data_IF_722811891851
#
_entry.id   IF_722811891851
#
_cell.length_a   1.000
_cell.length_b   1.000
_cell.length_c   1.000
_cell.angle_alpha   90.00
_cell.angle_beta   90.00
_cell.angle_gamma   90.00
#
_symmetry.space_group_name_H-M   'P 1'
#
loop_
_entity.id
_entity.type
_entity.pdbx_description
1 polymer ?
#
# COMPACT_ATOMS: atom_id res chain seq x y z
N UNK A 1 20.59 62.00 17.70
CA UNK A 1 20.77 60.43 17.64
C UNK A 1 19.41 59.85 17.55
N UNK A 2 18.98 59.71 16.61
CA UNK A 2 17.59 58.91 16.11
C UNK A 2 18.15 56.78 16.42
N UNK A 3 16.74 56.56 17.40
CA UNK A 3 17.40 55.27 17.44
C UNK A 3 16.29 54.54 16.58
N UNK A 4 16.17 53.84 15.27
CA UNK A 4 15.62 53.30 15.10
C UNK A 4 15.17 51.00 15.29
N UNK A 5 14.23 51.23 16.50
CA UNK A 5 13.93 49.56 16.49
C UNK A 5 13.19 49.15 15.49
N UNK A 6 14.17 48.04 15.01
CA UNK A 6 13.19 47.19 13.86
C UNK A 6 12.93 46.31 14.71
N UNK A 7 11.89 46.08 14.76
CA UNK A 7 11.04 44.90 15.07
C UNK A 7 11.12 43.53 14.15
N UNK A 8 11.62 42.80 14.04
CA UNK A 8 12.36 41.69 13.66
C UNK A 8 10.74 40.06 13.78
N UNK A 9 9.74 39.95 13.09
CA UNK A 9 8.83 39.25 13.54
C UNK A 9 9.08 38.03 12.65
N UNK A 10 9.74 36.75 13.84
CA UNK A 10 10.13 35.71 13.54
C UNK A 10 8.66 34.67 13.33
N UNK A 11 8.19 34.31 12.28
CA UNK A 11 7.28 33.31 11.64
C UNK A 11 7.65 32.17 11.78
N UNK A 12 7.51 31.40 12.61
CA UNK A 12 8.00 29.74 12.97
C UNK A 12 7.23 29.10 12.30
N UNK A 13 7.38 28.66 11.02
CA UNK A 13 6.55 27.67 10.21
C UNK A 13 6.89 26.40 10.77
N UNK A 14 5.83 26.09 11.72
CA UNK A 14 6.32 24.47 12.29
C UNK A 14 5.19 23.42 10.90
N UNK A 15 6.47 23.21 9.96
CA UNK A 15 6.51 21.97 9.19
C UNK A 15 6.47 20.94 10.48
N UNK A 16 5.09 20.20 10.68
CA UNK A 16 5.28 19.13 11.29
C UNK A 16 5.53 18.09 10.33
N UNK A 17 6.59 17.39 10.51
CA UNK A 17 7.04 16.63 9.91
C UNK A 17 6.93 15.05 10.62
N UNK A 18 5.58 14.76 10.15
CA UNK A 18 5.00 13.06 10.74
C UNK A 18 6.22 12.33 10.78
N UNK A 19 6.90 11.82 11.28
CA UNK A 19 8.44 10.70 11.42
C UNK A 19 7.90 9.38 11.57
N UNK A 20 7.47 8.71 10.83
CA UNK A 20 7.04 7.47 9.78
C UNK A 20 8.29 6.84 10.72
N UNK A 21 7.75 6.04 11.70
CA UNK A 21 8.83 5.50 12.30
C UNK A 21 8.99 4.21 11.65
N UNK A 22 10.49 4.45 10.81
CA UNK A 22 10.99 2.81 9.72
C UNK A 22 10.88 1.23 10.12
N UNK A 23 10.54 1.47 11.27
CA UNK A 23 10.27 0.39 11.64
C UNK A 23 8.84 -0.45 11.63
N UNK A 24 7.79 0.21 11.31
CA UNK A 24 6.50 -0.18 11.11
C UNK A 24 5.93 -0.49 9.33
N UNK A 25 6.98 -0.14 8.21
CA UNK A 25 6.56 -0.49 7.30
C UNK A 25 6.95 -1.82 6.98
N UNK A 26 6.28 -2.55 7.43
CA UNK A 26 6.83 -4.10 6.83
C UNK A 26 6.51 -4.66 5.18
N UNK A 27 5.52 -4.06 5.13
CA UNK A 27 5.19 -3.95 3.52
C UNK A 27 5.30 -3.68 2.27
N UNK A 28 6.84 -2.42 2.47
CA UNK A 28 7.38 -2.10 1.67
C UNK A 28 8.13 -3.05 0.77
N UNK A 29 8.20 -3.19 -0.66
CA UNK A 29 9.33 -3.51 -1.10
C UNK A 29 8.06 -4.51 -1.97
N UNK A 30 8.67 -5.71 -2.78
CA UNK A 30 8.95 -6.37 -3.59
C UNK A 30 8.05 -7.73 -3.35
N UNK A 31 6.95 -8.11 -3.79
CA UNK A 31 5.95 -9.48 -3.34
C UNK A 31 5.75 -9.95 -4.45
N UNK A 32 5.82 -11.16 -4.17
CA UNK A 32 5.29 -12.32 -5.52
C UNK A 32 3.98 -12.90 -4.68
N UNK A 33 2.75 -12.88 -5.80
CA UNK A 33 1.72 -13.50 -5.49
C UNK A 33 2.04 -14.88 -5.58
N UNK A 34 1.95 -15.96 -4.40
CA UNK A 34 1.93 -17.38 -4.34
C UNK A 34 0.54 -17.81 -4.74
N UNK A 35 -0.58 -18.00 -5.51
CA UNK A 35 -1.73 -18.79 -6.05
C UNK A 35 -1.18 -19.56 -7.30
N UNK A 36 -2.24 -20.50 -7.52
CA UNK A 36 -2.54 -21.53 -8.60
C UNK A 36 -3.07 -20.49 -9.95
N UNK A 37 -3.58 -19.55 -9.64
CA UNK A 37 -4.65 -18.69 -10.85
C UNK A 37 -3.57 -18.27 -11.75
N UNK A 38 -2.81 -17.47 -10.69
CA UNK A 38 -2.55 -15.90 -11.31
C UNK A 38 -0.83 -15.89 -11.19
N UNK A 39 -0.36 -15.25 -12.06
CA UNK A 39 1.63 -14.97 -12.01
C UNK A 39 1.46 -13.41 -11.50
N UNK A 40 1.38 -13.09 -10.54
CA UNK A 40 1.26 -11.66 -10.12
C UNK A 40 2.60 -10.68 -9.09
N UNK A 41 3.14 -9.49 -9.46
CA UNK A 41 3.92 -8.68 -8.63
C UNK A 41 3.37 -7.73 -8.46
N UNK A 42 3.89 -7.84 -6.91
CA UNK A 42 3.23 -5.67 -6.62
C UNK A 42 4.37 -5.40 -5.75
N UNK A 43 4.88 -3.92 -6.09
CA UNK A 43 5.59 -3.08 -5.49
C UNK A 43 4.96 -2.08 -4.80
N UNK A 44 5.25 -2.33 -3.28
CA UNK A 44 4.46 -1.40 -2.58
C UNK A 44 5.98 -0.36 -1.78
N UNK A 45 5.37 0.88 -2.60
CA UNK A 45 6.15 2.14 -2.14
C UNK A 45 6.01 2.82 -0.71
N UNK A 46 6.86 2.99 -0.28
CA UNK A 46 7.04 4.15 0.94
C UNK A 46 6.22 5.34 0.91
N UNK A 47 6.49 5.61 -0.14
CA UNK A 47 5.41 6.98 -1.12
C UNK A 47 4.04 6.91 -1.01
N UNK A 48 3.76 5.34 -0.43
CA UNK A 48 2.14 5.31 -0.49
C UNK A 48 1.44 4.74 -1.78
N UNK A 49 2.81 4.58 -3.35
CA UNK A 49 2.28 3.93 -4.47
C UNK A 49 2.52 2.40 -4.46
N UNK A 50 1.54 1.81 -5.07
CA UNK A 50 1.46 0.14 -5.74
C UNK A 50 1.69 0.28 -7.14
N UNK A 51 2.85 -0.87 -7.49
CA UNK A 51 2.58 -1.37 -8.65
C UNK A 51 2.26 -2.33 -9.03
N UNK A 52 1.14 -2.97 -9.48
CA UNK A 52 0.52 -4.43 -9.94
C UNK A 52 1.09 -4.54 -11.14
N UNK A 53 1.73 -5.77 -11.12
CA UNK A 53 2.10 -6.72 -12.54
C UNK A 53 1.26 -8.06 -12.57
N UNK A 54 0.28 -8.26 -13.65
CA UNK A 54 -0.63 -9.37 -13.62
C UNK A 54 -0.18 -9.60 -14.76
N UNK A 55 1.24 -9.82 -15.59
CA UNK A 55 1.08 -9.70 -17.24
C UNK A 55 0.15 -10.18 -18.03
N UNK A 56 -0.67 -9.65 -19.04
CA UNK A 56 0.72 -8.06 -19.61
C UNK A 56 0.20 -6.93 -18.70
N UNK A 57 -0.99 -7.11 -18.32
CA UNK A 57 -1.48 -5.67 -17.19
C UNK A 57 -0.64 -5.50 -16.45
N UNK A 58 -0.68 -3.94 -16.32
CA UNK A 58 0.00 -3.34 -15.01
C UNK A 58 -1.07 -2.17 -14.51
N UNK A 59 -1.02 -1.79 -13.63
CA UNK A 59 -2.06 -0.76 -12.46
C UNK A 59 -0.53 0.01 -11.95
N UNK A 60 -0.79 1.06 -11.30
CA UNK A 60 -0.18 2.14 -10.85
C UNK A 60 -1.17 2.33 -9.88
N UNK A 61 -1.36 2.21 -8.66
CA UNK A 61 -2.63 2.66 -7.31
C UNK A 61 -2.00 3.52 -6.62
N UNK A 62 -2.45 4.32 -5.70
CA UNK A 62 -2.30 5.04 -4.52
C UNK A 62 -3.00 4.61 -3.45
N UNK A 63 -2.13 3.98 -2.44
CA UNK A 63 -2.98 3.09 -1.24
C UNK A 63 -2.38 3.87 -0.01
N UNK A 64 -3.23 3.05 1.25
CA UNK A 64 -2.88 3.23 2.61
C UNK A 64 -2.53 2.05 3.00
N UNK A 65 -2.22 1.43 4.57
CA UNK A 65 -1.51 0.49 4.86
C UNK A 65 -1.73 0.71 6.41
N UNK A 66 -3.33 0.20 6.92
CA UNK A 66 -3.28 0.72 8.34
C UNK A 66 -3.52 -0.55 9.46
N UNK A 67 -3.03 -0.45 10.68
CA UNK A 67 -3.32 -1.71 11.61
C UNK A 67 -4.93 -1.39 11.91
N UNK A 68 -5.52 -2.62 11.81
CA UNK A 68 -6.81 -2.57 12.01
C UNK A 68 -6.94 -3.25 13.14
N UNK A 69 -7.42 -1.77 14.48
CA UNK A 69 -7.37 -2.07 15.93
C UNK A 69 -6.26 -3.40 16.32
N UNK A 70 -6.79 -4.10 17.12
CA UNK A 70 -5.70 -5.05 17.93
C UNK A 70 -5.97 -6.52 17.60
N UNK A 71 -6.12 -6.42 16.69
CA UNK A 71 -7.06 -7.96 15.93
C UNK A 71 -5.67 -8.43 15.08
N UNK A 72 -4.40 -7.74 14.85
CA UNK A 72 -2.97 -8.23 14.21
C UNK A 72 -3.24 -8.00 12.54
N UNK A 73 -4.79 -7.72 11.94
CA UNK A 73 -4.92 -7.37 10.90
C UNK A 73 -4.34 -5.97 10.25
N UNK A 74 -3.99 -5.60 9.06
CA UNK A 74 -4.37 -4.06 8.68
C UNK A 74 -4.81 -4.12 7.57
N UNK A 75 -5.47 -3.11 7.75
CA UNK A 75 -6.46 -2.79 5.99
C UNK A 75 -5.58 -2.10 4.87
N UNK A 76 -5.57 -2.71 3.97
CA UNK A 76 -4.87 -2.20 2.36
C UNK A 76 -6.40 -1.88 1.53
N UNK A 77 -6.09 -0.82 1.72
CA UNK A 77 -6.89 0.15 0.82
C UNK A 77 -6.28 1.12 -0.18
N UNK A 78 -6.43 0.83 -1.68
CA UNK A 78 -6.24 0.87 -2.55
C UNK A 78 -7.02 1.55 -3.79
N UNK A 79 -6.31 2.82 -4.94
CA UNK A 79 -7.36 3.05 -5.89
C UNK A 79 -6.57 3.55 -6.92
N UNK A 80 -6.80 2.68 -8.20
CA UNK A 80 -6.02 3.01 -9.26
C UNK A 80 -6.10 3.88 -9.97
N UNK A 81 -4.76 4.81 -10.16
CA UNK A 81 -4.48 6.17 -10.60
C UNK A 81 -4.03 5.90 -12.19
N UNK A 82 -3.01 4.77 -12.66
CA UNK A 82 -3.00 4.74 -14.01
C UNK A 82 -3.35 3.18 -14.69
N UNK A 83 -3.37 2.70 -15.00
CA UNK A 83 -3.16 1.04 -16.03
C UNK A 83 -3.49 1.47 -17.54
N UNK A 84 -2.06 0.30 -17.93
CA UNK A 84 -1.85 0.13 -18.97
C UNK A 84 -3.22 -0.08 -20.03
N UNK A 85 -4.50 -0.70 -20.00
CA UNK A 85 -5.86 -1.05 -20.71
C UNK A 85 -5.10 -2.77 -21.40
N UNK A 86 -4.55 -3.63 -20.85
CA UNK A 86 -4.09 -5.28 -20.91
C UNK A 86 -4.58 -5.70 -20.18
N UNK A 87 -5.36 -6.81 -20.55
CA UNK A 87 -5.84 -8.08 -20.07
C UNK A 87 -4.95 -8.55 -18.80
N UNK A 88 -5.97 -8.62 -17.72
CA UNK A 88 -5.10 -9.29 -16.31
C UNK A 88 -4.55 -10.76 -16.88
N UNK A 89 -3.86 -11.48 -15.93
CA UNK A 89 -3.42 -12.85 -15.93
C UNK A 89 -4.53 -13.87 -16.16
N UNK A 90 -5.53 -13.69 -15.72
CA UNK A 90 -6.78 -14.34 -16.29
C UNK A 90 -7.41 -14.03 -17.58
N UNK A 91 -6.83 -13.11 -18.36
CA UNK A 91 -7.78 -12.89 -19.66
C UNK A 91 -9.03 -11.51 -19.60
N UNK A 92 -8.60 -10.99 -18.41
CA UNK A 92 -9.78 -10.17 -17.97
C UNK A 92 -9.10 -8.57 -18.31
N UNK A 93 -10.49 -7.79 -17.91
CA UNK A 93 -10.22 -6.44 -18.26
C UNK A 93 -11.23 -5.68 -17.21
N UNK A 94 -10.38 -5.98 -15.99
CA UNK A 94 -11.30 -5.60 -14.78
C UNK A 94 -11.25 -4.47 -13.80
N UNK A 95 -9.84 -4.18 -14.18
CA UNK A 95 -9.37 -2.61 -13.94
C UNK A 95 -9.55 -1.47 -14.41
N UNK A 96 -10.09 -0.02 -13.41
CA UNK A 96 -10.57 0.66 -13.80
C UNK A 96 -10.35 1.93 -13.15
N UNK A 97 -9.73 3.48 -13.75
CA UNK A 97 -9.59 4.34 -13.40
C UNK A 97 -10.21 4.74 -12.38
N UNK A 98 -9.59 5.13 -10.63
CA UNK A 98 -10.42 5.50 -9.77
C UNK A 98 -11.60 4.13 -8.96
N UNK A 99 -11.12 3.20 -9.87
CA UNK A 99 -11.77 2.21 -8.92
C UNK A 99 -11.10 2.31 -7.41
N UNK A 100 -11.90 1.55 -6.26
CA UNK A 100 -11.29 1.35 -5.12
C UNK A 100 -11.43 0.05 -4.59
N UNK A 101 -10.90 -0.71 -3.85
CA UNK A 101 -10.42 -1.81 -3.29
C UNK A 101 -9.56 -1.75 -1.51
N UNK A 102 -10.40 -2.49 -1.27
CA UNK A 102 -10.25 -3.03 0.51
C UNK A 102 -9.78 -4.29 0.95
N UNK A 103 -8.62 -4.68 1.04
CA UNK A 103 -8.26 -5.47 1.45
C UNK A 103 -8.08 -5.69 3.10
N UNK A 104 -7.86 -6.93 3.66
CA UNK A 104 -7.30 -7.03 4.98
C UNK A 104 -6.32 -7.88 4.91
N UNK A 105 -5.43 -7.24 5.75
CA UNK A 105 -3.29 -8.34 5.30
C UNK A 105 -3.46 -8.51 6.72
N UNK A 106 -3.12 -10.11 7.08
CA UNK A 106 -2.11 -10.49 8.36
C UNK A 106 -1.09 -11.32 7.81
N UNK A 107 0.67 -10.25 8.06
CA UNK A 107 1.69 -10.73 8.16
C UNK A 107 2.19 -12.39 8.81
N UNK A 108 2.80 -13.30 8.20
CA UNK A 108 2.98 -14.57 8.67
C UNK A 108 4.34 -14.54 8.58
N UNK A 109 5.73 -15.66 9.21
CA UNK A 109 6.76 -15.96 9.05
C UNK A 109 7.26 -14.76 9.18
N UNK A 110 7.74 -13.79 10.38
CA UNK A 110 8.13 -13.13 10.28
C UNK A 110 8.36 -12.07 9.50
N UNK A 111 7.12 -11.30 8.87
CA UNK A 111 7.06 -10.47 8.29
C UNK A 111 7.93 -10.62 6.38
N UNK A 112 7.66 -11.85 6.25
CA UNK A 112 8.16 -12.29 5.00
C UNK A 112 6.82 -12.92 3.55
N UNK A 113 5.37 -13.06 4.71
CA UNK A 113 4.10 -13.50 4.00
C UNK A 113 3.44 -12.72 4.44
N UNK A 114 2.45 -11.70 3.01
CA UNK A 114 1.25 -11.33 3.47
C UNK A 114 -0.04 -11.98 3.18
N UNK A 115 -0.99 -12.79 3.58
CA UNK A 115 -2.21 -13.12 3.46
C UNK A 115 -2.75 -12.28 3.58
N UNK A 116 -3.70 -12.68 2.44
CA UNK A 116 -5.10 -11.50 2.18
C UNK A 116 -6.45 -12.15 2.68
N UNK A 117 -7.31 -11.70 2.81
CA UNK A 117 -8.41 -12.27 3.65
C UNK A 117 -9.40 -10.68 2.94
N UNK A 118 -10.77 -10.97 3.15
CA UNK A 118 -12.14 -10.17 2.63
C UNK A 118 -12.23 -9.44 4.00
N UNK A 119 -12.17 -10.01 5.03
CA UNK A 119 -12.34 -9.70 6.44
C UNK A 119 -11.86 -9.38 7.41
N UNK A 120 -11.41 -8.96 8.76
CA UNK A 120 -10.04 -9.14 9.28
C UNK A 120 -10.94 -10.00 10.59
N UNK A 121 -10.93 -11.23 9.59
CA UNK A 121 -10.98 -12.82 10.17
C UNK A 121 -10.33 -13.98 9.34
N UNK A 122 -9.92 -14.92 10.09
CA UNK A 122 -8.95 -15.81 9.52
C UNK A 122 -9.45 -16.55 8.57
N UNK A 123 -10.82 -17.02 9.00
CA UNK A 123 -12.09 -17.82 7.78
C UNK A 123 -11.97 -17.03 6.57
N UNK A 124 -12.14 -15.75 6.24
CA UNK A 124 -11.94 -15.05 4.64
C UNK A 124 -11.05 -15.52 4.14
N UNK A 125 -9.60 -15.50 4.25
CA UNK A 125 -8.57 -15.90 3.61
C UNK A 125 -9.19 -16.15 1.88
N UNK A 126 -8.43 -15.00 0.95
CA UNK A 126 -9.03 -15.42 -0.07
C UNK A 126 -7.89 -16.72 -1.04
N UNK A 127 -7.12 -17.41 -0.50
CA UNK A 127 -6.66 -18.44 -0.95
C UNK A 127 -5.11 -18.26 -1.12
N UNK A 128 -4.71 -17.15 -2.01
CA UNK A 128 -3.32 -16.57 -2.01
C UNK A 128 -2.85 -15.90 -1.48
N UNK A 129 -1.46 -15.74 -1.09
CA UNK A 129 -0.90 -14.98 -0.21
C UNK A 129 0.36 -14.13 -1.06
N UNK A 130 0.77 -13.11 -0.67
CA UNK A 130 1.94 -12.07 -1.44
C UNK A 130 3.31 -13.16 -0.64
N UNK A 131 4.22 -13.16 -1.12
CA UNK A 131 5.79 -13.73 0.01
C UNK A 131 6.43 -12.58 -0.97
N UNK A 132 7.51 -11.99 0.07
CA UNK A 132 8.94 -11.27 -0.11
C UNK A 132 9.56 -11.48 -0.65
N UNK A 133 9.92 -11.27 -2.07
CA UNK A 133 11.44 -11.44 -2.55
C UNK A 133 12.61 -10.91 -2.22
#
# INVERSE_FOLDING_TARGET
MKFHIVLISLLISACSSISINKSDEYHVGLWDLVADYCDETYELKADGTQIVISHPEVSVDKYTFTKFGDTGFYAWEYSVIEYNNEPSCNGTFDTHLGEQTLAFVKFKNNFTEMHIYEWPNEETHIGGYLKKR
#
